data_IF_267831135807
#
_entry.id   IF_267831135807
#
_cell.length_a   1.000
_cell.length_b   1.000
_cell.length_c   1.000
_cell.angle_alpha   90.00
_cell.angle_beta   90.00
_cell.angle_gamma   90.00
#
_symmetry.space_group_name_H-M   'P 1'
#
loop_
_entity.id
_entity.type
_entity.pdbx_description
1 polymer ?
#
# COMPACT_ATOMS: atom_id res chain seq x y z
N UNK A 1 5.26 6.57 16.49
CA UNK A 1 4.49 6.80 15.48
C UNK A 1 4.21 6.15 14.43
N UNK A 2 2.98 5.45 14.23
CA UNK A 2 2.26 4.95 13.29
C UNK A 2 2.29 5.19 12.05
N UNK A 3 2.88 5.63 11.29
CA UNK A 3 3.12 6.04 9.94
C UNK A 3 2.29 4.89 8.72
N UNK A 4 1.10 4.35 9.75
CA UNK A 4 0.07 3.38 8.87
C UNK A 4 -0.54 3.85 7.13
N UNK A 5 0.12 4.11 5.90
CA UNK A 5 -0.74 4.75 4.96
C UNK A 5 -1.58 3.70 4.39
N UNK A 6 -2.67 4.21 3.49
CA UNK A 6 -3.93 3.10 3.03
C UNK A 6 -3.56 2.99 1.50
N UNK A 7 -2.31 2.69 1.24
CA UNK A 7 -1.88 2.39 -0.04
C UNK A 7 -2.68 1.81 -0.66
N UNK A 8 -3.92 2.32 -1.67
CA UNK A 8 -4.46 1.61 -2.82
C UNK A 8 -3.41 0.86 -3.81
N UNK A 9 -3.07 -0.56 -3.76
CA UNK A 9 -2.34 -1.21 -4.85
C UNK A 9 -3.28 -1.79 -6.04
N UNK A 10 -3.01 -0.77 -6.81
CA UNK A 10 -3.14 -1.01 -8.12
C UNK A 10 -2.82 -2.60 -8.88
N UNK A 11 -3.71 -3.61 -8.82
CA UNK A 11 -3.14 -5.31 -9.61
C UNK A 11 -4.23 -5.24 -10.90
N UNK A 12 -3.55 -5.57 -12.01
CA UNK A 12 -4.73 -5.75 -13.20
C UNK A 12 -6.00 -6.56 -13.32
N UNK A 13 -6.69 -5.41 -13.49
CA UNK A 13 -8.37 -6.16 -13.41
C UNK A 13 -8.82 -5.98 -11.69
N UNK A 14 -8.22 -5.48 -10.56
CA UNK A 14 -9.11 -5.54 -9.22
C UNK A 14 -8.59 -4.22 -8.40
N UNK A 15 -9.55 -3.74 -7.61
CA UNK A 15 -9.07 -2.70 -6.56
C UNK A 15 -8.73 -3.83 -5.29
N UNK A 16 -7.73 -3.46 -4.95
CA UNK A 16 -7.05 -4.08 -3.50
C UNK A 16 -6.69 -2.65 -2.16
N UNK A 17 -7.51 -2.86 -1.00
CA UNK A 17 -7.82 -2.23 -0.09
C UNK A 17 -6.43 -2.91 1.05
N UNK A 18 -5.01 -2.51 0.75
CA UNK A 18 -4.00 -2.58 1.55
C UNK A 18 -3.72 -1.64 2.15
N UNK A 19 -3.04 -1.96 3.93
CA UNK A 19 -2.42 -0.82 4.23
C UNK A 19 -0.65 -1.11 4.60
N UNK A 20 0.01 -0.28 4.03
CA UNK A 20 1.49 0.15 4.68
C UNK A 20 2.31 0.74 5.70
N UNK A 21 2.29 0.46 6.50
CA UNK A 21 2.77 0.52 7.83
C UNK A 21 4.35 0.40 7.96
N UNK A 22 4.77 1.89 8.56
CA UNK A 22 6.35 2.16 8.80
C UNK A 22 6.44 2.08 10.44
N UNK A 23 6.72 0.96 11.15
CA UNK A 23 6.89 1.38 12.52
C UNK A 23 7.77 1.41 12.67
N UNK A 24 8.36 2.20 13.82
CA UNK A 24 9.48 2.78 14.72
C UNK A 24 10.27 1.57 15.56
N UNK A 25 11.81 1.68 15.75
CA UNK A 25 12.68 0.87 16.42
C UNK A 25 12.01 0.61 17.53
N UNK A 26 11.98 -0.45 18.15
CA UNK A 26 10.75 -0.82 19.21
C UNK A 26 9.50 -0.82 19.59
N UNK A 27 8.93 -0.32 18.59
CA UNK A 27 7.64 -0.20 18.49
C UNK A 27 6.91 -1.26 17.35
N UNK A 28 7.28 -2.22 16.93
CA UNK A 28 6.93 -3.25 16.42
C UNK A 28 5.84 -3.91 16.72
N UNK A 29 5.14 -4.57 16.23
CA UNK A 29 3.56 -5.28 16.98
C UNK A 29 4.44 -6.44 16.82
N UNK A 30 4.23 -7.86 17.32
CA UNK A 30 4.34 -8.81 17.38
C UNK A 30 3.66 -10.12 16.20
N UNK A 31 2.53 -9.08 15.72
CA UNK A 31 1.70 -9.87 14.52
C UNK A 31 1.40 -8.42 13.97
N UNK A 32 1.16 -8.77 12.38
CA UNK A 32 0.42 -8.48 11.75
C UNK A 32 -0.79 -8.95 11.31
N UNK A 33 -2.15 -8.69 11.55
CA UNK A 33 -3.02 -9.22 10.81
C UNK A 33 -4.02 -8.33 9.71
N UNK A 34 -3.83 -9.25 8.28
CA UNK A 34 -4.61 -8.10 7.37
C UNK A 34 -6.16 -9.02 7.11
N UNK A 35 -6.91 -8.24 7.22
CA UNK A 35 -8.21 -8.84 6.91
C UNK A 35 -8.92 -8.42 5.63
N UNK A 36 -9.29 -8.94 4.69
CA UNK A 36 -9.18 -8.97 3.23
C UNK A 36 -10.67 -9.43 2.52
N UNK A 37 -10.88 -9.44 1.57
CA UNK A 37 -12.16 -9.64 0.76
C UNK A 37 -12.35 -9.72 -0.67
N UNK A 38 -12.63 -10.68 -1.48
CA UNK A 38 -12.94 -10.05 -2.84
C UNK A 38 -13.88 -9.36 -3.18
N UNK A 39 -13.53 -8.27 -3.88
CA UNK A 39 -13.87 -6.95 -4.39
C UNK A 39 -14.39 -6.38 -5.86
N UNK A 40 -15.02 -5.86 -5.82
CA UNK A 40 -15.07 -4.96 -7.31
C UNK A 40 -14.19 -4.41 -8.15
N UNK A 41 -14.29 -4.80 -9.28
CA UNK A 41 -13.16 -4.25 -10.10
C UNK A 41 -13.41 -2.88 -10.15
N UNK A 42 -11.98 -1.93 -10.34
CA UNK A 42 -12.28 -0.37 -10.42
C UNK A 42 -13.25 0.13 -11.35
N UNK A 43 -13.51 -0.64 -12.85
CA UNK A 43 -14.79 -0.07 -13.14
C UNK A 43 -15.97 -0.55 -12.89
N UNK A 44 -15.78 -1.53 -12.40
CA UNK A 44 -17.39 -1.63 -11.26
C UNK A 44 -17.72 -1.07 -10.78
N UNK A 45 -16.69 -0.78 -9.39
CA UNK A 45 -16.63 -0.34 -8.50
C UNK A 45 -17.42 1.48 -8.89
N UNK A 46 -16.76 1.56 -10.15
CA UNK A 46 -17.12 3.18 -10.28
C UNK A 46 -18.43 3.15 -10.93
N UNK A 47 -18.91 2.28 -11.99
CA UNK A 47 -20.43 2.23 -12.20
C UNK A 47 -21.23 2.33 -11.66
N UNK A 48 -20.91 1.59 -10.06
CA UNK A 48 -21.96 1.02 -9.23
C UNK A 48 -22.13 2.32 -8.51
N UNK A 49 -20.79 2.69 -7.67
CA UNK A 49 -21.31 3.59 -6.66
C UNK A 49 -20.41 4.66 -7.37
N UNK A 50 -20.26 5.76 -8.09
CA UNK A 50 -19.48 6.91 -8.31
C UNK A 50 -20.82 7.33 -9.58
N UNK A 51 -20.61 6.58 -10.65
CA UNK A 51 -21.45 7.42 -11.95
C UNK A 51 -20.21 6.96 -13.05
N UNK A 52 -20.68 8.14 -13.50
CA UNK A 52 -19.54 8.71 -14.89
C UNK A 52 -18.50 9.44 -14.80
N UNK A 53 -17.33 9.64 -15.35
CA UNK A 53 -17.08 10.99 -15.66
C UNK A 53 -16.60 10.89 -17.53
N UNK A 54 -16.98 11.99 -17.89
CA UNK A 54 -16.03 12.43 -19.68
C UNK A 54 -15.45 13.02 -19.41
N UNK A 55 -13.84 12.71 -19.92
CA UNK A 55 -13.31 13.55 -20.93
C UNK A 55 -13.12 14.57 -21.77
N UNK A 56 -13.04 15.95 -21.27
CA UNK A 56 -13.06 16.62 -22.41
C UNK A 56 -11.58 17.22 -23.13
N UNK A 57 -10.71 16.87 -24.20
CA UNK A 57 -9.74 17.85 -24.78
C UNK A 57 -9.35 18.79 -25.19
N UNK A 58 -10.69 19.22 -25.37
CA UNK A 58 -10.58 20.08 -26.65
C UNK A 58 -9.93 21.72 -26.64
N UNK A 59 -9.49 21.99 -25.50
CA UNK A 59 -8.41 23.05 -25.86
C UNK A 59 -7.24 23.57 -24.40
N UNK A 60 -6.24 22.41 -24.37
CA UNK A 60 -5.05 22.41 -23.64
C UNK A 60 -5.34 21.70 -21.71
N UNK A 61 -6.96 22.80 -21.68
CA UNK A 61 -7.15 22.52 -20.68
C UNK A 61 -8.02 21.35 -19.84
N UNK A 62 -8.10 20.30 -19.85
CA UNK A 62 -8.26 18.88 -19.04
C UNK A 62 -9.21 18.92 -18.15
N UNK A 63 -10.94 19.20 -18.40
CA UNK A 63 -11.91 19.90 -17.76
C UNK A 63 -12.05 18.34 -17.51
N UNK A 64 -12.70 17.73 -16.61
CA UNK A 64 -13.53 16.25 -16.46
C UNK A 64 -14.86 16.91 -15.74
N UNK A 65 -15.78 15.95 -16.54
CA UNK A 65 -17.17 16.68 -16.06
C UNK A 65 -17.43 15.32 -15.74
N UNK A 66 -18.07 15.56 -14.31
CA UNK A 66 -18.01 14.19 -13.50
C UNK A 66 -20.38 14.21 -13.50
N UNK A 67 -20.36 13.19 -13.31
CA UNK A 67 -21.74 12.38 -13.58
C UNK A 67 -22.22 11.63 -12.16
N UNK A 68 -23.13 12.10 -11.30
CA UNK A 68 -23.46 11.07 -10.46
C UNK A 68 -24.63 9.83 -10.80
N UNK A 69 -24.91 9.08 -9.96
CA UNK A 69 -25.65 7.86 -10.53
C UNK A 69 -27.26 7.90 -11.61
N UNK A 70 -27.12 9.54 -11.06
CA UNK A 70 -28.50 9.96 -11.32
C UNK A 70 -28.62 10.64 -12.34
N UNK A 71 -27.64 10.51 -13.31
CA UNK A 71 -26.61 11.75 -14.68
C UNK A 71 -26.50 13.36 -13.97
N UNK A 72 -27.25 13.38 -12.99
CA UNK A 72 -26.87 14.79 -12.31
C UNK A 72 -25.47 15.37 -12.43
N UNK A 73 -24.86 16.51 -13.13
CA UNK A 73 -22.90 16.84 -13.31
C UNK A 73 -23.22 17.32 -11.56
N UNK A 74 -22.19 16.95 -11.05
CA UNK A 74 -21.41 17.38 -9.87
C UNK A 74 -20.30 17.46 -9.80
N UNK A 75 -19.41 18.37 -8.66
CA UNK A 75 -18.15 19.15 -8.52
C UNK A 75 -17.32 17.00 -8.66
N UNK A 76 -16.11 17.01 -8.44
CA UNK A 76 -15.30 15.89 -8.43
C UNK A 76 -15.10 15.68 -6.84
N UNK A 77 -15.06 16.48 -6.11
CA UNK A 77 -15.26 16.25 -4.72
C UNK A 77 -16.20 15.41 -4.06
N UNK A 78 -17.12 16.41 -4.75
CA UNK A 78 -18.62 15.31 -4.19
C UNK A 78 -18.79 14.09 -4.99
N UNK A 79 -18.33 13.77 -6.39
CA UNK A 79 -18.24 12.59 -6.81
C UNK A 79 -17.22 11.57 -5.90
N UNK A 80 -16.46 11.62 -5.46
CA UNK A 80 -14.95 10.68 -4.52
C UNK A 80 -16.02 10.95 -3.44
N UNK A 81 -15.97 11.91 -2.73
CA UNK A 81 -16.51 11.82 -1.33
C UNK A 81 -17.86 10.52 -1.27
N UNK A 82 -19.21 10.82 -2.40
CA UNK A 82 -20.43 10.35 -2.38
C UNK A 82 -20.40 8.73 -2.58
N UNK A 83 -18.86 8.42 -3.94
CA UNK A 83 -19.00 7.02 -4.17
C UNK A 83 -18.09 6.89 -3.36
N UNK A 84 -17.50 7.13 -2.38
CA UNK A 84 -16.43 6.55 -1.31
C UNK A 84 -17.63 5.98 -0.40
N UNK A 85 -18.25 7.09 0.05
CA UNK A 85 -19.14 6.97 1.45
C UNK A 85 -20.16 5.11 0.91
N UNK A 86 -20.64 5.42 -0.34
CA UNK A 86 -21.70 4.01 -0.78
C UNK A 86 -20.96 3.19 -0.67
N UNK A 87 -19.87 3.06 -1.26
CA UNK A 87 -18.64 1.37 -1.17
C UNK A 87 -18.56 1.27 -0.13
N UNK A 88 -18.25 1.98 0.99
CA UNK A 88 -17.79 1.76 2.17
C UNK A 88 -19.10 1.06 3.42
N UNK A 89 -20.37 1.32 2.54
CA UNK A 89 -21.59 1.46 3.67
C UNK A 89 -21.84 -0.39 2.89
N UNK A 90 -21.41 -0.32 1.66
CA UNK A 90 -21.87 -1.74 0.86
C UNK A 90 -20.77 -2.98 1.46
N UNK A 91 -19.49 -2.49 1.44
CA UNK A 91 -18.35 -3.34 2.40
C UNK A 91 -18.54 -3.58 3.69
N UNK A 92 -19.43 -2.49 4.45
CA UNK A 92 -19.35 -2.66 5.86
C UNK A 92 -20.64 -3.82 6.29
N UNK A 93 -21.43 -3.82 4.91
CA UNK A 93 -22.70 -4.89 4.75
C UNK A 93 -22.19 -6.26 4.63
N UNK A 94 -21.22 -6.70 3.88
CA UNK A 94 -20.59 -7.96 3.56
C UNK A 94 -20.62 -8.99 4.86
N UNK A 95 -21.00 -10.47 4.69
CA UNK A 95 -21.25 -11.02 5.66
C UNK A 95 -19.88 -11.36 6.19
N UNK A 96 -19.50 -11.57 7.56
CA UNK A 96 -18.38 -12.38 8.33
C UNK A 96 -17.72 -13.41 7.22
N UNK A 97 -18.93 -14.28 6.58
CA UNK A 97 -17.95 -15.61 6.11
C UNK A 97 -17.43 -15.12 4.44
N UNK A 98 -17.15 -14.03 4.31
CA UNK A 98 -16.30 -13.83 2.83
C UNK A 98 -15.23 -12.53 3.36
N UNK A 99 -15.00 -12.81 4.49
CA UNK A 99 -13.73 -12.31 4.83
C UNK A 99 -12.57 -13.16 5.22
N UNK A 100 -11.62 -13.09 4.69
CA UNK A 100 -10.30 -13.73 5.12
C UNK A 100 -9.45 -12.91 5.86
N UNK A 101 -8.43 -13.36 6.79
CA UNK A 101 -7.34 -13.03 7.35
C UNK A 101 -6.30 -13.90 7.30
N UNK A 102 -5.17 -12.85 7.10
CA UNK A 102 -3.61 -13.50 7.18
C UNK A 102 -3.15 -12.78 7.97
N UNK A 103 -2.34 -13.43 8.34
CA UNK A 103 -1.62 -13.11 9.94
C UNK A 103 -0.02 -13.01 9.38
N UNK A 104 0.85 -12.27 9.63
CA UNK A 104 2.03 -12.17 9.82
C UNK A 104 3.15 -12.63 10.52
N UNK A 105 3.66 -13.13 11.11
CA UNK A 105 4.15 -12.95 12.17
C UNK A 105 5.36 -12.45 12.16
N UNK A 106 6.03 -11.43 12.50
CA UNK A 106 6.98 -10.05 12.47
C UNK A 106 7.77 -10.78 13.49
N UNK A 107 7.75 -11.38 14.23
CA UNK A 107 9.03 -11.88 15.58
C UNK A 107 9.67 -13.05 14.97
N UNK A 108 9.06 -13.96 14.36
CA UNK A 108 9.50 -15.18 14.05
C UNK A 108 10.45 -15.02 12.67
N UNK A 109 9.64 -13.59 11.74
CA UNK A 109 10.72 -13.04 10.71
C UNK A 109 11.52 -12.59 11.75
N UNK A 110 11.92 -11.53 12.25
CA UNK A 110 12.50 -10.87 13.42
C UNK A 110 13.81 -11.75 13.84
N UNK A 111 13.38 -13.44 14.34
CA UNK A 111 14.29 -13.98 14.96
C UNK A 111 15.32 -14.43 13.55
N UNK A 112 14.40 -15.08 12.48
CA UNK A 112 15.28 -15.26 10.91
C UNK A 112 16.55 -14.33 10.71
N UNK A 113 16.79 -13.31 11.19
CA UNK A 113 17.64 -12.38 11.27
C UNK A 113 18.43 -11.76 12.54
N UNK A 114 18.04 -12.13 13.58
CA UNK A 114 18.35 -11.89 14.62
C UNK A 114 20.11 -12.29 14.59
N UNK A 115 21.16 -10.88 14.53
CA UNK A 115 22.51 -11.34 14.42
C UNK A 115 23.04 -11.20 13.21
N UNK A 116 22.59 -11.45 11.86
CA UNK A 116 22.74 -11.51 10.66
C UNK A 116 22.91 -10.16 10.01
N UNK A 117 23.87 -9.76 9.23
CA UNK A 117 24.02 -8.31 8.92
C UNK A 117 23.24 -8.35 7.16
N UNK A 118 22.75 -7.46 6.69
CA UNK A 118 21.94 -7.70 5.18
C UNK A 118 23.33 -7.67 4.10
N UNK A 119 22.72 -8.59 3.24
CA UNK A 119 24.02 -9.07 2.28
C UNK A 119 24.47 -7.62 1.11
N UNK A 120 25.62 -7.36 0.43
CA UNK A 120 26.28 -6.21 -0.04
C UNK A 120 26.43 -5.19 1.01
N UNK A 121 27.00 -4.19 0.30
CA UNK A 121 27.66 -2.79 1.58
C UNK A 121 26.21 -1.95 1.17
N UNK A 122 26.32 -1.49 2.81
CA UNK A 122 25.48 -0.13 2.77
C UNK A 122 25.90 0.79 2.22
N UNK A 123 24.98 1.61 1.69
CA UNK A 123 24.77 2.24 0.78
C UNK A 123 25.55 3.69 0.91
N UNK A 124 26.55 4.11 -0.11
CA UNK A 124 27.62 4.86 0.55
C UNK A 124 28.77 4.71 1.01
N UNK A 125 29.06 3.62 0.81
CA UNK A 125 30.42 2.57 1.12
C UNK A 125 31.25 3.19 -0.38
N UNK A 126 32.16 4.21 0.05
CA UNK A 126 33.53 4.18 -0.74
C UNK A 126 34.73 3.49 -0.35
N UNK A 127 35.14 3.20 -1.65
CA UNK A 127 36.77 2.10 -1.64
C UNK A 127 37.75 3.25 -2.14
N UNK A 128 38.74 3.10 -2.52
CA UNK A 128 39.74 2.65 -1.52
C UNK A 128 40.96 4.69 -1.49
N UNK A 129 41.42 4.65 -0.21
CA UNK A 129 42.28 5.01 0.21
C UNK A 129 42.25 6.27 1.03
N UNK A 130 40.97 6.35 2.00
CA UNK A 130 40.76 6.69 3.21
C UNK A 130 40.33 6.07 4.39
N UNK A 131 40.91 6.20 5.59
CA UNK A 131 40.19 5.88 6.47
C UNK A 131 39.16 5.65 6.96
N UNK A 132 38.27 4.23 6.67
CA UNK A 132 36.92 3.90 6.57
C UNK A 132 36.54 4.56 7.74
N UNK A 133 36.03 5.58 8.16
CA UNK A 133 34.84 6.63 8.93
C UNK A 133 33.97 5.55 8.54
N UNK A 134 33.47 4.55 8.90
CA UNK A 134 32.57 3.57 9.03
C UNK A 134 31.23 4.26 8.73
N UNK A 135 30.28 5.08 7.53
CA UNK A 135 29.06 5.36 8.14
C UNK A 135 28.06 4.92 8.89
N UNK A 136 27.59 6.00 10.33
CA UNK A 136 26.95 5.21 10.99
C UNK A 136 26.21 4.26 10.85
N UNK A 137 26.40 2.74 11.31
CA UNK A 137 25.67 1.98 11.18
C UNK A 137 24.71 2.24 10.15
N UNK A 138 24.76 2.08 9.01
CA UNK A 138 23.00 2.13 8.35
C UNK A 138 22.11 0.75 9.04
N UNK A 139 20.68 1.47 9.16
CA UNK A 139 20.13 0.95 9.97
C UNK A 139 19.55 -0.26 8.73
N UNK A 140 19.40 -1.67 9.26
CA UNK A 140 19.19 -2.56 8.36
C UNK A 140 17.45 -2.19 8.18
N UNK A 141 16.88 -2.84 6.88
CA UNK A 141 15.45 -2.82 7.18
C UNK A 141 14.90 -4.70 6.84
N UNK A 142 13.40 -5.02 7.25
CA UNK A 142 13.26 -6.32 6.58
C UNK A 142 11.90 -5.75 5.85
N UNK A 143 11.45 -5.77 4.32
CA UNK A 143 10.76 -5.64 3.82
C UNK A 143 9.91 -6.67 3.67
N UNK A 144 8.53 -6.51 4.05
CA UNK A 144 7.52 -7.96 3.81
C UNK A 144 6.84 -7.40 2.45
N UNK A 145 6.95 -7.81 1.33
CA UNK A 145 6.07 -8.02 0.41
C UNK A 145 4.82 -8.88 0.42
N UNK A 146 3.49 -8.64 0.22
CA UNK A 146 2.33 -8.81 0.17
C UNK A 146 1.77 -9.38 -0.84
N UNK A 147 1.45 -9.90 -1.59
CA UNK A 147 1.24 -10.66 -2.78
C UNK A 147 -0.57 -11.42 -2.47
N UNK A 148 -1.64 -10.92 -3.43
CA UNK A 148 -2.32 -11.56 -3.22
C UNK A 148 -2.25 -12.27 -5.05
N UNK A 149 -3.02 -13.76 -5.18
CA UNK A 149 -3.44 -14.79 -6.38
C UNK A 149 -4.80 -14.06 -6.72
N UNK A 150 -5.19 -13.24 -7.98
CA UNK A 150 -6.36 -13.38 -8.50
C UNK A 150 -7.49 -13.78 -8.51
N UNK A 151 -6.86 -15.92 -8.97
CA UNK A 151 -7.16 -16.37 -9.64
C UNK A 151 -7.91 -17.05 -8.03
N UNK A 152 -7.30 -17.43 -7.37
CA UNK A 152 -7.34 -18.18 -6.47
C UNK A 152 -7.77 -17.60 -5.16
N UNK A 153 -7.25 -16.33 -4.84
CA UNK A 153 -7.73 -15.45 -3.52
C UNK A 153 -6.30 -15.45 -2.68
N UNK A 154 -5.38 -16.64 -2.36
CA UNK A 154 -4.73 -16.63 -1.86
C UNK A 154 -3.58 -16.15 -1.72
N UNK A 155 -3.05 -15.69 -0.25
CA UNK A 155 -2.04 -14.29 -0.15
C UNK A 155 -1.05 -15.34 0.54
N UNK A 156 0.27 -14.60 -0.54
CA UNK A 156 1.68 -15.30 0.26
C UNK A 156 2.71 -14.01 0.38
N UNK A 157 3.24 -13.74 1.06
CA UNK A 157 4.57 -13.28 1.37
C UNK A 157 5.85 -13.32 1.02
N UNK A 158 6.52 -12.14 0.89
CA UNK A 158 8.55 -12.13 0.90
C UNK A 158 9.02 -11.35 1.83
N UNK A 159 9.65 -11.61 2.42
CA UNK A 159 10.85 -10.75 3.29
C UNK A 159 11.93 -10.92 2.96
N UNK A 160 12.27 -9.58 2.67
CA UNK A 160 13.73 -9.14 2.11
C UNK A 160 14.58 -8.14 3.23
N UNK A 161 15.72 -8.77 3.44
CA UNK A 161 16.56 -8.00 4.85
C UNK A 161 17.49 -7.09 3.95
N UNK A 162 17.29 -6.03 3.66
CA UNK A 162 18.34 -5.34 3.17
C UNK A 162 18.90 -4.29 4.29
N UNK A 163 19.98 -3.32 3.65
CA UNK A 163 20.01 -1.96 4.03
C UNK A 163 19.24 -0.90 4.05
N UNK A 164 18.82 -0.01 4.62
CA UNK A 164 18.32 0.76 4.48
C UNK A 164 18.34 1.74 3.82
N UNK A 165 17.43 2.04 2.32
CA UNK A 165 17.70 3.14 1.06
C UNK A 165 17.65 4.86 2.12
N UNK A 166 18.38 5.27 2.26
CA UNK A 166 18.82 7.04 2.41
C UNK A 166 17.27 7.48 1.83
N UNK A 167 16.09 7.86 2.65
CA UNK A 167 15.46 8.94 2.14
C UNK A 167 15.49 9.94 2.01
N UNK A 168 15.74 10.35 0.61
CA UNK A 168 16.13 11.53 0.22
C UNK A 168 15.06 12.67 0.97
N UNK A 169 15.25 13.08 2.00
CA UNK A 169 14.67 14.28 2.10
C UNK A 169 15.26 15.64 1.89
N UNK A 170 15.04 16.09 0.36
CA UNK A 170 15.32 17.56 -0.17
C UNK A 170 14.72 17.91 0.96
N UNK A 171 15.45 18.47 1.61
CA UNK A 171 15.18 19.83 2.82
C UNK A 171 15.64 20.95 1.83
N UNK A 172 14.09 21.12 0.87
CA UNK A 172 13.98 22.64 0.70
C UNK A 172 14.17 24.09 1.42
#
# INVERSE_FOLDING_TARGET
MENCSNPIQYVPNYLWWGTGCIFNFGQRPDKITITYTKWLSQEESFKRYYGKSTFNSENFNTVSTYYNLDNKVVTQDEWVKQGLIKEFSAIDKLPLSVWHTYTIDTKAIMKKYQGKLPSGLPNGSILPGLPALFPPAQPSEVVISIYLDPKTGKISTKDDFRWQTPTTTYRN
#
